data_IF_691593107138
#
_entry.id   IF_691593107138
#
_cell.length_a   1.000
_cell.length_b   1.000
_cell.length_c   1.000
_cell.angle_alpha   90.00
_cell.angle_beta   90.00
_cell.angle_gamma   90.00
#
_symmetry.space_group_name_H-M   'P 1'
#
loop_
_entity.id
_entity.type
_entity.pdbx_description
1 polymer ?
#
# COMPACT_ATOMS: atom_id res chain seq x y z
N UNK A 1 7.76 -22.81 36.91
CA UNK A 1 6.86 -21.52 36.18
C UNK A 1 7.36 -20.68 35.46
N UNK A 2 8.19 -20.98 34.19
CA UNK A 2 8.97 -19.70 34.12
C UNK A 2 8.23 -18.76 33.13
N UNK A 3 7.62 -17.67 33.54
CA UNK A 3 6.78 -16.89 32.93
C UNK A 3 7.97 -16.06 31.76
N UNK A 4 8.22 -16.45 30.57
CA UNK A 4 9.13 -15.84 29.58
C UNK A 4 8.33 -14.65 28.84
N UNK A 5 8.39 -13.65 29.53
CA UNK A 5 7.95 -12.49 28.79
C UNK A 5 8.31 -12.21 27.69
N UNK A 6 7.20 -12.29 26.77
CA UNK A 6 7.52 -12.25 25.57
C UNK A 6 7.29 -10.39 24.90
N UNK A 7 9.08 -9.96 25.24
CA UNK A 7 9.08 -8.38 24.87
C UNK A 7 8.85 -8.20 23.17
N UNK A 8 7.65 -8.05 23.06
CA UNK A 8 7.10 -7.26 21.64
C UNK A 8 7.87 -6.35 21.18
N UNK A 9 9.09 -6.57 20.63
CA UNK A 9 9.53 -5.32 19.92
C UNK A 9 8.84 -4.76 18.90
N UNK A 10 7.55 -3.63 19.25
CA UNK A 10 6.92 -2.80 18.03
C UNK A 10 7.49 -1.78 17.49
N UNK A 11 8.28 -1.71 16.75
CA UNK A 11 8.61 -0.60 15.69
C UNK A 11 8.25 0.54 16.27
N UNK A 12 8.66 1.82 17.08
CA UNK A 12 8.27 3.17 17.12
C UNK A 12 8.01 3.29 15.34
N UNK A 13 6.83 4.16 15.29
CA UNK A 13 6.02 4.26 13.82
C UNK A 13 7.43 5.59 13.97
N UNK A 14 7.66 6.03 12.95
CA UNK A 14 8.73 7.10 11.82
C UNK A 14 8.08 8.59 12.46
N UNK A 15 6.89 8.32 12.59
CA UNK A 15 6.12 9.88 12.60
C UNK A 15 5.62 10.47 14.32
N UNK A 16 6.10 9.03 15.12
CA UNK A 16 5.66 9.28 16.94
C UNK A 16 6.01 10.85 17.52
N UNK A 17 5.34 11.00 18.00
CA UNK A 17 5.15 12.28 18.76
C UNK A 17 5.31 13.91 17.93
N UNK A 18 4.89 13.59 16.01
CA UNK A 18 5.46 14.71 15.37
C UNK A 18 3.86 15.24 14.54
N UNK A 19 3.38 15.96 14.76
CA UNK A 19 1.88 16.38 14.00
C UNK A 19 2.51 16.28 12.44
N UNK A 20 2.29 15.17 12.22
CA UNK A 20 2.14 15.09 10.36
C UNK A 20 0.48 15.59 9.61
N UNK A 21 0.36 16.32 8.92
CA UNK A 21 -0.87 16.75 8.95
C UNK A 21 -0.80 16.15 7.47
N UNK A 22 -2.32 16.58 6.63
CA UNK A 22 -2.77 15.67 5.22
C UNK A 22 -1.39 15.87 4.60
N UNK A 23 -1.07 14.84 4.23
CA UNK A 23 0.19 14.55 2.56
C UNK A 23 -0.63 15.08 1.81
N UNK A 24 -0.05 15.58 0.44
CA UNK A 24 -0.41 15.94 -0.45
C UNK A 24 -0.69 14.99 -1.35
N UNK A 25 -2.05 15.15 -2.06
CA UNK A 25 -2.26 13.95 -3.14
C UNK A 25 -1.12 13.62 -4.32
N UNK A 26 -1.07 12.92 -5.11
CA UNK A 26 0.07 12.93 -5.72
C UNK A 26 -0.89 13.44 -7.12
N UNK A 27 -0.15 13.95 -8.06
CA UNK A 27 -0.56 14.49 -9.19
C UNK A 27 -0.17 13.85 -10.39
N UNK A 28 -1.00 14.07 -11.58
CA UNK A 28 -0.92 13.27 -12.15
C UNK A 28 0.45 12.50 -13.38
N UNK A 29 1.31 13.76 -13.48
CA UNK A 29 2.40 13.60 -13.19
C UNK A 29 3.20 12.42 -12.63
N UNK A 30 2.98 12.49 -11.70
CA UNK A 30 3.92 11.74 -10.59
C UNK A 30 2.88 10.51 -10.66
N UNK A 31 1.96 10.10 -10.83
CA UNK A 31 1.38 8.71 -10.69
C UNK A 31 2.32 8.26 -12.50
N UNK A 32 2.03 8.91 -13.64
CA UNK A 32 2.48 8.17 -15.38
C UNK A 32 3.71 7.85 -14.48
N UNK A 33 4.56 8.67 -14.17
CA UNK A 33 5.96 8.53 -13.71
C UNK A 33 6.36 7.12 -12.90
N UNK A 34 5.42 6.80 -12.36
CA UNK A 34 5.37 5.46 -10.89
C UNK A 34 4.92 4.32 -11.89
N UNK A 35 3.98 4.38 -12.72
CA UNK A 35 3.87 3.40 -13.60
C UNK A 35 4.83 3.21 -14.63
N UNK A 36 5.70 4.27 -15.38
CA UNK A 36 6.82 3.61 -16.52
C UNK A 36 7.68 2.86 -15.32
N UNK A 37 8.15 3.52 -14.33
CA UNK A 37 9.68 2.90 -13.70
C UNK A 37 8.32 1.78 -13.33
N UNK A 38 7.68 1.05 -12.97
CA UNK A 38 7.01 -0.12 -12.51
C UNK A 38 7.01 -1.13 -13.70
N UNK A 39 6.92 -0.08 -14.82
CA UNK A 39 6.76 -1.30 -15.95
C UNK A 39 7.89 -1.76 -16.73
N UNK A 40 9.15 -0.22 -16.52
CA UNK A 40 10.54 -0.38 -17.05
C UNK A 40 11.27 -1.71 -16.12
N UNK A 41 11.00 -1.94 -15.14
CA UNK A 41 11.12 -2.54 -13.85
C UNK A 41 10.78 -3.93 -13.90
N UNK A 42 9.77 -4.52 -15.26
CA UNK A 42 8.92 -5.47 -15.09
C UNK A 42 8.46 -6.18 -13.82
N UNK A 43 7.75 -5.00 -12.91
CA UNK A 43 7.15 -4.98 -11.74
C UNK A 43 5.73 -5.21 -11.88
N UNK A 44 5.38 -6.82 -12.82
CA UNK A 44 4.12 -7.13 -13.26
C UNK A 44 2.67 -6.78 -11.98
N UNK A 45 3.30 -7.20 -10.67
CA UNK A 45 2.20 -7.54 -9.50
C UNK A 45 2.36 -5.85 -9.12
N UNK A 46 3.45 -5.38 -8.91
CA UNK A 46 3.43 -3.95 -7.84
C UNK A 46 2.84 -2.97 -9.03
N UNK A 47 2.49 -3.29 -10.74
CA UNK A 47 1.86 -2.58 -11.65
C UNK A 47 0.79 -2.57 -11.61
N UNK A 48 0.25 -3.89 -11.40
CA UNK A 48 -1.39 -4.25 -11.14
C UNK A 48 -1.76 -3.87 -9.89
N UNK A 49 -0.94 -3.61 -8.67
CA UNK A 49 -1.45 -3.17 -7.56
C UNK A 49 -1.81 -1.99 -7.75
N UNK A 50 -0.70 -1.12 -8.49
CA UNK A 50 -0.56 0.05 -8.08
C UNK A 50 -1.84 0.89 -8.76
N UNK A 51 -2.06 0.47 -10.07
CA UNK A 51 -3.57 0.68 -11.09
C UNK A 51 -4.33 0.27 -10.06
N UNK A 52 -4.83 -0.62 -9.49
CA UNK A 52 -5.98 -1.22 -9.17
C UNK A 52 -6.43 0.05 -7.70
N UNK A 53 -5.08 0.33 -7.32
CA UNK A 53 -5.32 1.53 -6.02
C UNK A 53 -5.89 2.49 -6.38
N UNK A 54 -5.35 2.96 -7.51
CA UNK A 54 -5.67 4.20 -8.06
C UNK A 54 -7.44 4.28 -8.06
N UNK A 55 -7.55 3.23 -9.45
CA UNK A 55 -8.75 3.05 -9.55
C UNK A 55 -10.04 2.57 -8.59
N UNK A 56 -9.47 1.90 -7.69
CA UNK A 56 -10.71 1.65 -6.53
C UNK A 56 -10.45 2.55 -5.42
N UNK A 57 -9.72 3.42 -5.22
CA UNK A 57 -9.45 3.92 -4.22
C UNK A 57 -9.41 3.40 -2.49
N UNK A 58 -9.01 1.90 -2.49
CA UNK A 58 -9.03 1.22 -1.26
C UNK A 58 -7.73 1.72 -0.37
N UNK A 59 -7.97 1.74 0.84
CA UNK A 59 -7.00 1.50 1.69
C UNK A 59 -5.70 0.54 1.67
N UNK A 60 -4.74 1.10 2.06
CA UNK A 60 -3.50 -0.14 1.86
C UNK A 60 -3.81 -1.45 2.14
N UNK A 61 -4.70 -1.54 3.91
CA UNK A 61 -4.68 -2.93 4.25
C UNK A 61 -5.76 -3.53 3.32
N UNK A 62 -6.60 -2.79 3.26
CA UNK A 62 -8.06 -3.34 2.39
C UNK A 62 -7.05 -3.90 1.04
N UNK A 63 -6.69 -3.13 0.37
CA UNK A 63 -5.88 -3.50 -1.30
C UNK A 63 -5.01 -4.82 -1.18
N UNK A 64 -4.17 -4.99 0.09
CA UNK A 64 -3.37 -5.95 0.13
C UNK A 64 -3.61 -7.06 0.74
N UNK A 65 -4.89 -6.88 1.46
CA UNK A 65 -5.72 -8.20 1.72
C UNK A 65 -6.58 -8.77 0.54
N UNK A 66 -7.02 -8.01 -0.89
CA UNK A 66 -7.95 -8.45 -1.42
C UNK A 66 -7.49 -10.26 -2.01
N UNK A 67 -8.60 -10.89 -2.02
CA UNK A 67 -8.55 -12.18 -2.44
C UNK A 67 -9.23 -12.28 -4.03
N UNK A 68 -9.01 -13.51 -4.27
CA UNK A 68 -9.23 -14.06 -5.94
C UNK A 68 -10.49 -13.87 -5.91
N UNK A 69 -11.32 -14.34 -4.77
CA UNK A 69 -13.08 -14.16 -5.09
C UNK A 69 -13.53 -13.01 -4.53
N UNK A 70 -12.97 -11.56 -3.91
CA UNK A 70 -13.31 -10.24 -3.68
C UNK A 70 -13.24 -9.71 -5.10
N UNK A 71 -12.95 -10.54 -6.43
CA UNK A 71 -12.41 -9.73 -7.85
C UNK A 71 -14.01 -10.07 -8.85
N UNK A 72 -14.62 -9.62 -9.71
CA UNK A 72 -16.01 -10.04 -10.19
C UNK A 72 -15.42 -9.53 -11.93
N UNK A 73 -15.91 -10.23 -12.99
CA UNK A 73 -15.40 -8.98 -14.00
C UNK A 73 -17.23 -8.94 -14.49
N UNK A 74 -17.34 -7.56 -14.55
CA UNK A 74 -18.32 -6.71 -15.01
C UNK A 74 -18.94 -7.57 -16.31
N UNK A 75 -20.23 -7.24 -16.41
CA UNK A 75 -20.89 -7.93 -17.61
C UNK A 75 -20.66 -6.83 -18.71
#
# INVERSE_FOLDING_TARGET
>A
MNFLTKISFTPTPWNKGKLVGQKAPLRLRDILAIGVRLMIAKKTSDLALFNLAIDSKLRCCDLVNLRIRDIAHGA
#
